data_IF_049192312899
#
_entry.id   IF_049192312899
#
_cell.length_a   1.000
_cell.length_b   1.000
_cell.length_c   1.000
_cell.angle_alpha   90.00
_cell.angle_beta   90.00
_cell.angle_gamma   90.00
#
_symmetry.space_group_name_H-M   'P 1'
#
loop_
_entity.id
_entity.type
_entity.pdbx_description
1 polymer ?
#
# COMPACT_ATOMS: atom_id res chain seq x y z
N UNK A 1 -15.34 1.53 13.88
CA UNK A 1 -15.72 1.45 12.81
C UNK A 1 -17.38 2.05 12.25
N UNK A 2 -17.09 3.32 11.10
CA UNK A 2 -18.69 3.77 10.85
C UNK A 2 -19.36 2.36 10.49
N UNK A 3 -20.85 2.67 10.70
CA UNK A 3 -21.76 2.09 10.39
C UNK A 3 -22.36 2.22 8.88
N UNK A 4 -22.45 0.96 8.12
CA UNK A 4 -22.72 1.12 7.19
C UNK A 4 -24.36 1.59 7.02
N UNK A 5 -24.71 3.01 6.67
CA UNK A 5 -26.58 2.93 6.35
C UNK A 5 -26.81 2.81 5.10
N UNK A 6 -26.74 1.78 4.55
CA UNK A 6 -27.15 1.05 2.97
C UNK A 6 -28.55 0.12 3.24
N UNK A 7 -29.77 0.49 2.84
CA UNK A 7 -30.98 0.30 2.34
C UNK A 7 -30.39 -1.31 1.69
N UNK A 8 -31.04 -2.12 2.17
CA UNK A 8 -31.20 -3.70 1.65
C UNK A 8 -31.70 -3.19 0.30
N UNK A 9 -31.00 -3.83 -0.63
CA UNK A 9 -30.70 -4.19 -2.19
C UNK A 9 -30.41 -2.70 -3.01
N UNK A 10 -30.12 -1.68 -2.42
CA UNK A 10 -29.69 -0.21 -3.01
C UNK A 10 -28.07 -0.25 -3.34
N UNK A 11 -28.79 0.52 -4.66
CA UNK A 11 -27.24 0.62 -5.11
C UNK A 11 -26.76 1.92 -5.18
N UNK A 12 -25.24 1.96 -4.25
CA UNK A 12 -24.52 3.26 -3.98
C UNK A 12 -23.15 2.86 -4.90
N UNK A 13 -23.36 4.25 -5.41
CA UNK A 13 -21.90 4.63 -6.46
C UNK A 13 -21.80 3.48 -7.29
N UNK A 14 -22.70 2.74 -7.74
CA UNK A 14 -22.87 1.94 -8.68
C UNK A 14 -22.70 0.68 -8.26
N UNK A 15 -22.43 0.26 -7.09
CA UNK A 15 -22.08 -0.73 -6.05
C UNK A 15 -23.37 -1.52 -5.17
N UNK A 16 -23.70 -2.42 -5.34
CA UNK A 16 -24.49 -3.11 -4.76
C UNK A 16 -24.28 -3.18 -2.98
N UNK A 17 -25.20 -3.24 -2.15
CA UNK A 17 -24.83 -3.15 -0.49
C UNK A 17 -23.98 -4.01 -0.52
N UNK A 18 -23.91 -5.40 -1.02
CA UNK A 18 -23.00 -6.83 -0.46
C UNK A 18 -21.94 -6.38 -0.89
N UNK A 19 -21.77 -5.36 -2.07
CA UNK A 19 -20.51 -5.08 -2.35
C UNK A 19 -19.67 -4.39 -0.64
N UNK A 20 -20.28 -3.46 -0.47
CA UNK A 20 -20.18 -2.12 0.87
C UNK A 20 -19.73 -2.97 1.95
N UNK A 21 -20.86 -4.01 2.22
CA UNK A 21 -21.10 -5.01 3.21
C UNK A 21 -19.73 -5.90 3.41
N UNK A 22 -18.89 -6.47 2.28
CA UNK A 22 -17.69 -7.15 2.14
C UNK A 22 -16.44 -5.88 2.31
N UNK A 23 -16.37 -4.49 2.02
CA UNK A 23 -15.21 -4.04 1.97
C UNK A 23 -15.39 -3.07 3.77
N UNK A 24 -16.75 -3.09 4.19
CA UNK A 24 -16.83 -2.19 5.64
C UNK A 24 -16.33 -3.60 6.31
N UNK A 25 -16.47 -5.15 6.44
CA UNK A 25 -15.85 -6.41 7.03
C UNK A 25 -14.37 -6.34 7.05
N UNK A 26 -13.97 -5.82 5.80
CA UNK A 26 -12.36 -6.38 5.61
C UNK A 26 -11.15 -5.19 6.51
N UNK A 27 -10.51 -5.99 6.65
CA UNK A 27 -9.22 -5.43 7.32
C UNK A 27 -7.62 -5.86 6.36
N UNK A 28 -7.44 -5.22 6.20
CA UNK A 28 -6.42 -5.25 5.21
C UNK A 28 -5.05 -5.39 5.87
N UNK A 29 -4.59 -5.00 6.64
CA UNK A 29 -3.86 -4.87 7.68
C UNK A 29 -3.13 -6.19 8.56
N UNK A 30 -4.81 -6.84 9.04
CA UNK A 30 -4.95 -8.07 9.35
C UNK A 30 -4.64 -9.37 8.21
N UNK A 31 -5.17 -8.86 7.37
CA UNK A 31 -4.58 -9.99 6.16
C UNK A 31 -3.23 -9.93 5.70
N UNK A 32 -2.58 -8.71 5.35
CA UNK A 32 -1.07 -8.84 5.36
C UNK A 32 -0.21 -9.07 6.40
N UNK A 33 -0.44 -8.71 7.36
CA UNK A 33 0.02 -9.62 8.71
C UNK A 33 0.31 -11.16 8.61
N UNK A 34 -1.15 -11.75 7.96
CA UNK A 34 -0.90 -13.11 7.96
C UNK A 34 0.37 -13.45 6.80
N UNK A 35 0.12 -12.40 5.68
CA UNK A 35 1.24 -13.60 4.46
C UNK A 35 2.17 -13.95 4.70
N UNK A 36 2.49 -14.67 4.35
CA UNK A 36 4.50 -15.23 4.02
C UNK A 36 5.09 -14.98 3.14
N UNK A 37 4.12 -13.98 2.61
CA UNK A 37 4.99 -13.26 1.11
C UNK A 37 5.54 -11.45 1.85
N UNK A 38 6.97 -11.28 0.98
CA UNK A 38 7.33 -9.99 0.91
C UNK A 38 6.46 -8.88 1.00
N UNK A 39 6.66 -7.63 1.56
CA UNK A 39 5.34 -6.22 1.75
C UNK A 39 6.59 -5.08 1.80
N UNK A 40 6.27 -4.38 0.44
CA UNK A 40 6.66 -3.19 0.36
C UNK A 40 5.46 -2.11 0.42
N UNK A 41 6.00 -1.20 1.28
CA UNK A 41 4.96 0.03 1.51
C UNK A 41 5.92 1.35 1.06
N UNK A 42 5.00 1.85 -0.02
CA UNK A 42 5.27 3.04 -0.13
C UNK A 42 4.25 4.42 -0.49
N UNK A 43 4.48 5.42 0.16
CA UNK A 43 3.98 6.49 0.26
C UNK A 43 4.11 7.72 -0.42
N UNK A 44 3.62 8.73 -0.57
CA UNK A 44 3.78 10.01 -1.11
C UNK A 44 3.44 11.01 0.12
N UNK A 45 4.36 11.75 0.86
CA UNK A 45 3.49 12.47 2.05
C UNK A 45 2.80 13.91 1.92
N UNK A 46 2.67 14.31 0.51
CA UNK A 46 1.30 15.14 -0.24
C UNK A 46 0.24 14.63 -0.61
N UNK A 47 0.12 13.00 -0.70
CA UNK A 47 -1.25 12.65 -0.97
C UNK A 47 -2.12 13.30 0.03
N UNK A 48 -3.56 13.97 -0.60
CA UNK A 48 -4.66 14.48 0.00
C UNK A 48 -5.17 13.75 -0.42
N UNK A 49 -5.66 12.22 -1.11
CA UNK A 49 -6.73 11.32 -1.18
C UNK A 49 -6.44 10.05 -0.56
N UNK A 50 -4.80 9.63 -0.16
CA UNK A 50 -5.03 8.37 0.86
C UNK A 50 -3.76 8.99 1.85
N UNK A 51 -3.85 9.78 2.73
CA UNK A 51 -2.58 10.70 4.20
C UNK A 51 -2.01 9.47 4.45
N UNK A 52 -0.77 10.25 5.15
CA UNK A 52 -0.20 9.35 6.30
C UNK A 52 -0.26 8.91 7.34
N UNK A 53 -1.95 9.22 7.70
CA UNK A 53 -2.48 8.30 8.98
C UNK A 53 -2.89 6.86 8.00
N UNK A 54 -3.01 6.76 7.23
CA UNK A 54 -2.73 5.37 6.48
C UNK A 54 -1.51 4.61 6.46
N UNK A 55 -0.99 5.41 6.09
CA UNK A 55 0.51 5.40 5.98
C UNK A 55 0.86 4.55 6.98
N UNK A 56 0.66 5.21 8.00
CA UNK A 56 1.42 5.00 9.98
C UNK A 56 0.54 3.83 10.52
N UNK A 57 -0.79 3.60 9.63
CA UNK A 57 -1.54 2.21 10.54
C UNK A 57 -1.03 1.07 9.87
N UNK A 58 -0.54 1.32 8.56
CA UNK A 58 -0.05 -0.06 8.04
C UNK A 58 1.88 -0.11 8.94
N UNK A 59 2.16 1.11 8.86
CA UNK A 59 3.70 0.75 9.41
C UNK A 59 3.19 0.14 10.77
N UNK A 60 2.54 0.52 11.71
CA UNK A 60 1.90 0.30 13.14
C UNK A 60 1.50 -1.18 13.24
N UNK A 61 0.79 -1.28 12.39
CA UNK A 61 0.25 -2.68 12.00
C UNK A 61 0.90 -3.90 11.81
N UNK A 62 2.07 -3.66 11.18
CA UNK A 62 2.91 -4.79 10.33
C UNK A 62 4.06 -5.17 11.36
N UNK A 63 4.52 -4.00 12.29
CA UNK A 63 5.59 -3.86 13.10
C UNK A 63 5.67 -5.07 14.17
N UNK A 64 6.36 -5.91 13.51
CA UNK A 64 6.80 -6.66 14.99
C UNK A 64 6.56 -8.05 14.17
N UNK A 65 6.54 -8.15 12.44
CA UNK A 65 6.28 -9.28 11.29
C UNK A 65 7.46 -9.85 11.27
N UNK A 66 8.10 -10.53 12.25
CA UNK A 66 9.54 -11.43 11.70
C UNK A 66 10.00 -11.84 10.50
N UNK A 67 9.31 -11.26 8.97
CA UNK A 67 9.83 -11.65 8.00
C UNK A 67 10.53 -10.28 7.44
N UNK A 68 11.81 -10.75 7.43
CA UNK A 68 13.13 -10.31 6.60
C UNK A 68 12.43 -8.76 5.28
N UNK A 69 11.33 -8.83 5.16
CA UNK A 69 10.88 -7.93 4.11
C UNK A 69 9.53 -6.87 4.01
N UNK A 70 9.46 -6.79 5.54
CA UNK A 70 8.83 -5.60 5.27
C UNK A 70 10.11 -4.24 5.21
N UNK A 71 9.73 -3.18 4.01
CA UNK A 71 10.34 -2.16 3.89
C UNK A 71 8.96 -1.34 3.55
N UNK A 72 9.26 0.27 4.31
CA UNK A 72 8.33 1.29 3.66
C UNK A 72 9.32 2.77 3.78
N UNK A 73 9.06 3.23 2.89
CA UNK A 73 9.81 4.62 1.92
C UNK A 73 8.24 5.28 2.24
N UNK A 74 8.33 6.69 2.64
CA UNK A 74 8.12 7.78 3.07
C UNK A 74 8.67 8.72 1.94
N UNK A 75 7.99 9.35 1.01
CA UNK A 75 8.49 10.20 -0.16
C UNK A 75 8.15 11.96 0.10
N UNK A 76 8.93 12.71 1.30
CA UNK A 76 8.23 14.06 1.48
C UNK A 76 7.56 15.05 0.55
N UNK A 77 8.17 14.74 -0.52
CA UNK A 77 7.52 16.00 -1.85
C UNK A 77 6.52 15.43 -2.90
N UNK A 78 6.40 14.32 -2.43
CA UNK A 78 5.18 13.47 -3.96
C UNK A 78 3.57 13.20 -3.51
N UNK A 79 3.32 13.15 -4.25
CA UNK A 79 1.63 13.19 -4.24
C UNK A 79 0.91 11.73 -4.29
N UNK A 80 -0.50 11.61 -4.43
CA UNK A 80 -1.03 10.44 -4.49
C UNK A 80 -0.19 9.77 -6.23
N UNK A 81 0.22 10.17 -6.89
CA UNK A 81 0.51 9.21 -8.16
C UNK A 81 1.96 9.27 -7.99
N UNK A 82 2.99 9.26 -6.96
CA UNK A 82 4.38 9.39 -6.92
C UNK A 82 4.90 10.34 -7.77
N UNK A 83 4.28 11.49 -8.16
CA UNK A 83 5.13 12.66 -9.33
C UNK A 83 5.93 13.63 -7.86
N UNK A 84 6.70 13.72 -8.13
CA UNK A 84 7.35 15.24 -7.33
C UNK A 84 6.48 16.18 -7.30
N UNK A 85 5.92 17.13 -6.40
CA UNK A 85 5.72 18.10 -6.49
C UNK A 85 6.01 19.31 -5.52
N UNK A 86 5.98 20.31 -5.84
CA UNK A 86 6.97 21.79 -4.92
C UNK A 86 6.08 22.17 -3.83
N UNK A 87 5.93 22.38 -2.39
CA UNK A 87 5.12 22.78 -2.02
C UNK A 87 5.69 22.07 -0.60
N UNK A 88 4.63 22.66 0.68
CA UNK A 88 4.52 22.30 1.98
C UNK A 88 2.72 22.03 2.40
N UNK A 89 2.59 20.65 2.86
CA UNK A 89 1.43 20.36 3.18
C UNK A 89 0.71 19.64 2.00
N UNK A 90 -0.22 18.97 2.47
CA UNK A 90 -0.71 17.93 0.93
C UNK A 90 -0.83 18.70 -0.42
N UNK A 91 -0.85 18.04 -1.23
CA UNK A 91 -1.09 18.49 -2.59
C UNK A 91 -2.45 18.94 -2.77
N UNK A 92 -2.69 19.46 -4.17
CA UNK A 92 -4.21 20.01 -4.41
C UNK A 92 -4.61 19.04 -5.82
N UNK A 93 -5.77 19.30 -5.63
CA UNK A 93 -6.56 18.54 -6.90
C UNK A 93 -5.59 19.49 -8.24
N UNK A 94 -5.50 20.40 -8.18
CA UNK A 94 -4.98 21.57 -8.91
C UNK A 94 -3.50 20.70 -9.61
N UNK A 95 -2.27 20.23 -8.63
CA UNK A 95 -1.19 19.89 -8.36
C UNK A 95 -1.67 18.46 -9.59
N UNK A 96 -2.09 17.68 -9.30
CA UNK A 96 -2.63 16.70 -10.04
C UNK A 96 -2.68 17.07 -11.78
N UNK A 97 -3.69 18.04 -11.59
CA UNK A 97 -3.60 18.32 -13.25
C UNK A 97 -2.03 18.40 -13.94
N UNK A 98 -1.01 18.63 -13.56
CA UNK A 98 -0.12 19.20 -14.36
C UNK A 98 0.72 17.34 -14.46
N UNK A 99 1.10 17.66 -15.84
CA UNK A 99 1.71 16.51 -16.67
C UNK A 99 3.11 16.10 -15.94
N UNK A 100 2.52 14.90 -15.74
CA UNK A 100 4.02 14.63 -14.73
C UNK A 100 4.37 13.00 -15.13
N UNK A 101 5.64 12.55 -14.84
CA UNK A 101 5.74 10.90 -14.75
C UNK A 101 5.72 10.50 -12.94
N UNK A 102 5.89 9.22 -12.86
CA UNK A 102 6.29 9.11 -12.08
C UNK A 102 7.93 9.14 -11.73
N UNK A 103 8.06 9.75 -10.20
CA UNK A 103 9.60 9.93 -9.92
C UNK A 103 10.61 8.23 -10.04
N UNK A 104 11.75 8.89 -10.83
CA UNK A 104 12.38 7.63 -11.43
C UNK A 104 12.91 7.23 -9.87
N UNK A 105 13.02 7.74 -8.56
CA UNK A 105 13.51 7.28 -7.46
C UNK A 105 12.26 6.29 -6.96
N UNK A 106 10.62 6.69 -6.97
CA UNK A 106 9.97 5.36 -7.30
C UNK A 106 10.36 3.75 -7.87
N UNK A 107 10.90 4.37 -9.15
CA UNK A 107 10.78 3.11 -9.79
C UNK A 107 12.20 2.38 -9.45
N UNK A 108 13.06 2.84 -9.33
CA UNK A 108 14.10 2.34 -8.83
C UNK A 108 14.29 1.58 -7.63
N UNK A 109 13.47 2.28 -6.60
CA UNK A 109 13.45 1.51 -4.90
C UNK A 109 12.53 0.64 -5.53
N UNK A 110 11.67 0.18 -6.39
CA UNK A 110 10.41 -1.09 -6.66
C UNK A 110 11.16 -1.75 -7.72
N UNK A 111 12.25 -1.55 -8.36
CA UNK A 111 13.24 -2.98 -8.61
C UNK A 111 14.33 -3.08 -8.13
N UNK A 112 14.85 -2.75 -7.39
CA UNK A 112 15.89 -2.67 -6.29
C UNK A 112 15.05 -4.07 -5.13
N UNK A 113 13.84 -3.73 -4.65
CA UNK A 113 13.39 -4.05 -3.71
C UNK A 113 12.94 -5.84 -4.69
N UNK A 114 12.49 -5.85 -5.57
CA UNK A 114 11.75 -7.05 -6.33
C UNK A 114 13.56 -7.96 -6.51
N UNK A 115 14.58 -7.17 -7.35
CA UNK A 115 15.88 -8.04 -7.38
C UNK A 115 16.32 -8.44 -5.93
N UNK A 116 16.42 -7.96 -4.76
CA UNK A 116 16.42 -8.26 -3.53
C UNK A 116 15.21 -9.89 -2.36
N UNK A 117 14.30 -9.12 -3.40
CA UNK A 117 13.53 -10.57 -2.82
C UNK A 117 14.07 -11.53 -3.91
N UNK A 118 14.00 -11.42 -5.43
CA UNK A 118 14.72 -12.24 -5.65
C UNK A 118 15.71 -13.23 -5.52
N UNK A 119 16.85 -12.55 -5.19
CA UNK A 119 18.00 -12.80 -4.84
C UNK A 119 17.86 -13.87 -2.79
N UNK A 120 17.37 -13.03 -2.11
CA UNK A 120 16.67 -13.79 -0.95
C UNK A 120 15.80 -15.29 -1.31
N UNK A 121 15.09 -15.08 -2.15
CA UNK A 121 14.85 -17.07 -2.33
C UNK A 121 15.65 -17.64 -2.79
N UNK A 122 16.65 -16.81 -3.68
CA UNK A 122 17.70 -17.92 -4.18
C UNK A 122 18.32 -18.70 -3.13
N UNK A 123 18.56 -18.09 -1.93
CA UNK A 123 19.46 -17.39 -1.06
C UNK A 123 18.75 -18.90 0.59
N UNK A 124 17.52 -18.88 0.18
CA UNK A 124 16.79 -19.79 1.38
C UNK A 124 17.23 -21.10 1.13
N UNK A 125 17.50 -22.09 1.53
CA UNK A 125 17.85 -23.68 1.55
C UNK A 125 16.87 -24.45 1.02
N UNK A 126 16.15 -24.83 -0.30
CA UNK A 126 15.02 -25.39 -0.50
C UNK A 126 15.41 -26.69 0.23
N UNK A 127 14.87 -26.57 1.49
CA UNK A 127 13.96 -27.88 2.30
C UNK A 127 13.68 -28.83 0.89
N UNK A 128 14.26 -29.82 -0.02
CA UNK A 128 13.79 -30.85 -1.01
C UNK A 128 13.30 -31.89 0.07
N UNK A 129 11.72 -31.85 0.52
CA UNK A 129 10.84 -32.70 1.10
C UNK A 129 9.32 -32.91 -0.16
N UNK A 130 10.06 -33.04 -1.44
CA UNK A 130 9.53 -33.08 -1.89
C UNK A 130 8.54 -34.97 -2.08
N UNK A 131 8.99 -35.77 -0.88
CA UNK A 131 8.86 -37.34 -0.65
C UNK A 131 7.96 -37.42 0.29
N UNK A 132 6.23 -36.88 0.33
CA UNK A 132 5.40 -37.75 1.28
C UNK A 132 4.08 -37.09 0.03
#
# INVERSE_FOLDING_TARGET
MKELNISKGEILLGAPESYWEAVSGYDPVNVARNLSLPILILQGERDYHVTTVDYEMWIKGLTGKNNLCFKNILYSDFNHLFMAVPGTGEATPADLFIPGHVALIVIDNVADWVDKEQENKLLTPINADWHR
#
